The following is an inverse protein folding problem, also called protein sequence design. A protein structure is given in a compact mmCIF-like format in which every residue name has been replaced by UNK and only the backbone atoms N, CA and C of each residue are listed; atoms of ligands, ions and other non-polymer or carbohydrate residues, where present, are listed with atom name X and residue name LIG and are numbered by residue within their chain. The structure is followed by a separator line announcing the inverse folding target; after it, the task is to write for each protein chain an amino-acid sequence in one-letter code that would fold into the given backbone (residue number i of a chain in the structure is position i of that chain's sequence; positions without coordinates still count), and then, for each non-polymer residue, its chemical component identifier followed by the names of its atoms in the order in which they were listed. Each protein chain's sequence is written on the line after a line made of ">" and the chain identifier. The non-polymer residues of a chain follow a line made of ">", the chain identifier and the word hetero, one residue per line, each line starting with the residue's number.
data_IF_415841284074
#
_entry.id   IF_415841284074
#
_cell.length_a   1.000
_cell.length_b   1.000
_cell.length_c   1.000
_cell.angle_alpha   90.00
_cell.angle_beta   90.00
_cell.angle_gamma   90.00
#
_symmetry.space_group_name_H-M   'P 1'
#
loop_
_entity.id
_entity.type
_entity.pdbx_description
1 polymer ?
#
# COMPACT_ATOMS: atom_id res chain seq x y z
N UNK A 1 -6.21 7.31 -22.59
CA UNK A 1 -7.08 7.14 -21.26
C UNK A 1 -7.87 5.91 -21.82
N UNK A 2 -9.04 6.03 -23.09
CA UNK A 2 -9.41 5.16 -23.93
C UNK A 2 -9.21 4.06 -23.69
N UNK A 3 -7.65 3.81 -24.62
CA UNK A 3 -7.20 2.42 -24.71
C UNK A 3 -6.90 1.57 -23.05
N UNK A 4 -6.90 2.15 -21.35
CA UNK A 4 -7.09 1.30 -21.00
C UNK A 4 -8.73 1.08 -20.40
N UNK A 5 -9.50 1.35 -20.82
CA UNK A 5 -11.11 0.92 -20.66
C UNK A 5 -10.91 0.11 -21.54
N UNK A 6 -11.04 0.16 -22.47
CA UNK A 6 -10.75 -1.12 -23.69
C UNK A 6 -10.13 -1.92 -23.12
N UNK A 7 -8.88 -1.87 -22.70
CA UNK A 7 -8.06 -3.18 -22.13
C UNK A 7 -8.95 -3.73 -20.74
N UNK A 8 -9.35 -2.72 -20.04
CA UNK A 8 -9.78 -3.09 -19.04
C UNK A 8 -11.53 -4.34 -19.10
N UNK A 9 -12.23 -3.86 -20.09
CA UNK A 9 -13.10 -4.37 -20.96
C UNK A 9 -12.58 -5.68 -21.18
N UNK A 10 -11.33 -5.84 -22.00
CA UNK A 10 -11.38 -7.37 -22.52
C UNK A 10 -10.88 -7.84 -21.25
N UNK A 11 -10.33 -7.59 -20.80
CA UNK A 11 -9.54 -8.38 -19.50
C UNK A 11 -10.67 -8.84 -18.64
N UNK A 12 -12.00 -7.55 -18.33
CA UNK A 12 -13.27 -8.42 -17.73
C UNK A 12 -14.10 -8.98 -18.27
N UNK A 13 -14.06 -9.36 -19.39
CA UNK A 13 -14.62 -10.33 -20.65
C UNK A 13 -13.82 -11.59 -19.72
N UNK A 14 -12.93 -11.70 -20.14
CA UNK A 14 -11.84 -12.58 -20.19
C UNK A 14 -12.05 -13.50 -18.60
N UNK A 15 -12.25 -12.26 -17.90
CA UNK A 15 -12.13 -12.83 -16.38
C UNK A 15 -14.17 -13.57 -16.31
N UNK A 16 -14.60 -12.70 -16.23
CA UNK A 16 -16.06 -13.60 -17.02
C UNK A 16 -16.07 -15.07 -16.83
N UNK A 17 -15.95 -15.38 -18.45
CA UNK A 17 -15.63 -16.14 -19.21
C UNK A 17 -14.73 -17.18 -18.48
N UNK A 18 -13.36 -16.98 -18.34
CA UNK A 18 -12.79 -17.75 -16.94
C UNK A 18 -13.73 -18.43 -15.79
N UNK A 19 -14.56 -17.51 -15.31
CA UNK A 19 -15.40 -17.80 -13.79
C UNK A 19 -16.57 -18.32 -14.97
N UNK A 20 -17.18 -18.40 -15.93
CA UNK A 20 -18.31 -19.05 -16.25
C UNK A 20 -17.86 -20.76 -16.58
N UNK A 21 -16.31 -20.78 -17.38
CA UNK A 21 -16.13 -21.35 -17.85
C UNK A 21 -15.47 -22.68 -17.05
N UNK A 22 -15.18 -22.29 -15.91
CA UNK A 22 -14.86 -22.95 -14.38
C UNK A 22 -15.62 -22.67 -13.50
N UNK A 23 -17.08 -22.66 -13.77
CA UNK A 23 -18.20 -23.13 -12.48
C UNK A 23 -18.27 -24.02 -11.75
N UNK A 24 -17.74 -25.01 -12.40
CA UNK A 24 -17.78 -26.24 -11.86
C UNK A 24 -16.90 -26.49 -10.29
N UNK A 25 -17.71 -26.73 -9.14
CA UNK A 25 -16.89 -26.62 -7.91
C UNK A 25 -16.09 -27.50 -7.23
N UNK A 26 -15.00 -27.14 -6.67
CA UNK A 26 -13.47 -27.75 -6.37
C UNK A 26 -13.44 -27.70 -4.90
N UNK A 27 -12.89 -29.11 -4.33
CA UNK A 27 -12.97 -28.86 -2.82
C UNK A 27 -11.95 -28.79 -2.62
N UNK A 28 -11.93 -27.71 -1.87
CA UNK A 28 -10.27 -27.26 -1.18
C UNK A 28 -10.66 -27.76 -0.06
N UNK A 29 -9.25 -28.39 0.85
CA UNK A 29 -8.70 -28.40 2.19
C UNK A 29 -7.71 -27.72 2.54
N UNK A 30 -8.10 -27.07 3.63
CA UNK A 30 -6.90 -26.78 4.25
C UNK A 30 -6.65 -26.35 5.60
N UNK A 31 -5.81 -26.63 6.11
CA UNK A 31 -5.81 -27.35 7.30
C UNK A 31 -6.88 -28.12 8.33
N UNK A 32 -7.73 -27.32 8.80
CA UNK A 32 -8.83 -28.11 9.37
C UNK A 32 -10.27 -27.66 8.27
N UNK A 33 -10.06 -26.97 7.96
CA UNK A 33 -11.36 -26.63 7.09
C UNK A 33 -11.56 -27.21 6.03
N UNK A 34 -12.89 -27.72 5.21
CA UNK A 34 -13.13 -28.47 3.90
C UNK A 34 -14.27 -27.60 3.36
N UNK A 35 -14.21 -27.00 2.42
CA UNK A 35 -15.16 -26.32 1.57
C UNK A 35 -15.08 -26.63 0.47
N UNK A 36 -16.68 -26.18 -0.47
CA UNK A 36 -16.40 -26.70 -1.77
C UNK A 36 -16.56 -25.03 -2.54
N UNK A 37 -15.32 -24.62 -3.39
CA UNK A 37 -16.59 -23.40 -3.97
C UNK A 37 -15.69 -23.05 -5.67
N UNK A 38 -15.87 -22.08 -6.34
CA UNK A 38 -15.78 -22.01 -7.69
C UNK A 38 -13.48 -21.57 -7.71
N UNK A 39 -13.24 -22.37 -8.70
CA UNK A 39 -11.94 -21.94 -9.07
C UNK A 39 -11.53 -20.36 -8.94
N UNK A 40 -12.39 -19.53 -9.44
CA UNK A 40 -12.42 -18.24 -9.56
C UNK A 40 -12.34 -17.71 -8.00
N UNK A 41 -13.29 -17.73 -7.37
CA UNK A 41 -13.40 -17.32 -6.02
C UNK A 41 -12.35 -17.57 -5.19
N UNK A 42 -12.16 -19.25 -5.56
CA UNK A 42 -10.45 -19.11 -4.11
C UNK A 42 -9.48 -18.03 -4.99
N UNK A 43 -9.45 -18.22 -6.17
CA UNK A 43 -7.85 -16.88 -6.59
C UNK A 43 -8.09 -15.70 -6.34
N UNK A 44 -9.54 -15.17 -6.27
CA UNK A 44 -9.64 -13.64 -5.31
C UNK A 44 -9.19 -13.76 -4.05
N UNK A 45 -10.28 -14.62 -3.24
CA UNK A 45 -9.38 -14.99 -2.17
C UNK A 45 -8.15 -14.85 -1.87
N UNK A 46 -7.49 -15.50 -2.57
CA UNK A 46 -6.27 -15.99 -1.88
C UNK A 46 -5.49 -14.93 -2.85
N UNK A 47 -5.76 -13.68 -3.71
CA UNK A 47 -5.34 -12.65 -3.95
C UNK A 47 -5.16 -11.47 -3.05
N UNK A 48 -6.53 -11.73 -2.56
CA UNK A 48 -7.16 -10.60 -1.07
C UNK A 48 -6.02 -10.81 -0.16
N UNK A 49 -6.03 -11.92 0.48
CA UNK A 49 -5.31 -12.64 1.50
C UNK A 49 -4.03 -12.12 1.52
N UNK A 50 -3.45 -12.43 0.31
CA UNK A 50 -1.60 -11.81 0.54
C UNK A 50 -2.11 -10.39 0.13
N UNK A 51 -2.74 -9.73 -0.83
CA UNK A 51 -2.46 -8.35 -0.46
C UNK A 51 -2.31 -7.68 0.93
N UNK A 52 -3.56 -8.25 1.93
CA UNK A 52 -3.69 -7.81 3.22
C UNK A 52 -2.61 -8.57 3.69
N UNK A 53 -1.70 -9.31 3.86
CA UNK A 53 -0.72 -9.90 4.29
C UNK A 53 0.77 -9.11 4.10
N UNK A 54 0.41 -8.39 3.01
CA UNK A 54 1.71 -7.80 1.99
C UNK A 54 1.61 -6.30 2.81
N UNK A 55 0.16 -5.77 2.90
CA UNK A 55 -0.05 -4.57 3.78
C UNK A 55 0.23 -4.68 5.08
N UNK A 56 -0.06 -5.47 5.69
CA UNK A 56 0.41 -5.69 7.15
C UNK A 56 1.91 -5.38 7.52
N UNK A 57 2.57 -6.74 6.55
CA UNK A 57 4.10 -6.46 6.80
C UNK A 57 4.34 -5.01 6.58
N UNK A 58 3.77 -4.14 5.60
CA UNK A 58 4.06 -2.86 5.66
C UNK A 58 4.39 -1.67 6.68
N UNK A 59 3.10 -2.45 7.31
CA UNK A 59 2.64 -1.16 8.45
C UNK A 59 4.31 -0.81 9.36
N UNK A 60 4.58 -1.78 9.71
CA UNK A 60 6.07 -0.92 11.09
C UNK A 60 6.68 -0.44 10.41
N UNK A 61 6.92 -0.45 8.96
CA UNK A 61 8.03 0.45 8.16
C UNK A 61 7.42 1.85 7.67
N UNK A 62 6.51 1.93 7.68
CA UNK A 62 5.48 2.98 7.69
C UNK A 62 5.23 3.97 8.71
N UNK A 63 5.29 3.33 9.62
CA UNK A 63 5.59 3.81 11.09
C UNK A 63 6.91 4.32 11.36
N UNK A 64 7.62 3.92 11.20
CA UNK A 64 8.99 3.88 11.30
C UNK A 64 9.31 5.34 10.25
N UNK A 65 9.63 5.17 9.28
CA UNK A 65 9.27 6.38 8.17
C UNK A 65 8.27 7.97 8.67
N UNK A 66 7.27 7.43 9.43
CA UNK A 66 6.67 8.48 10.00
C UNK A 66 7.25 9.48 10.88
N UNK A 67 7.69 8.48 12.29
CA UNK A 67 8.87 9.16 12.88
C UNK A 67 9.87 9.76 12.84
N UNK A 68 10.52 9.11 11.60
CA UNK A 68 11.48 9.73 10.91
C UNK A 68 11.45 11.41 10.53
N UNK A 69 10.61 11.01 9.58
CA UNK A 69 9.94 12.50 9.01
C UNK A 69 9.92 13.64 10.12
N UNK A 70 9.09 13.40 10.92
CA UNK A 70 8.73 14.17 12.36
C UNK A 70 9.96 14.12 12.75
N UNK A 71 10.60 13.81 12.81
CA UNK A 71 11.98 13.67 13.92
C UNK A 71 12.95 14.98 12.53
N UNK A 72 12.86 14.22 11.72
CA UNK A 72 13.55 15.12 10.50
C UNK A 72 13.20 17.16 10.62
N UNK A 73 12.00 17.05 10.52
CA UNK A 73 10.98 18.14 10.60
C UNK A 73 11.05 19.19 11.99
N UNK A 74 11.26 18.27 12.89
CA UNK A 74 11.54 18.86 14.20
C UNK A 74 13.31 19.72 14.29
N UNK A 75 13.91 19.02 13.71
CA UNK A 75 15.56 19.54 13.46
C UNK A 75 15.49 20.51 12.78
N UNK A 76 14.54 20.61 11.18
CA UNK A 76 14.63 21.62 10.32
C UNK A 76 14.63 22.87 11.46
N UNK A 77 13.47 23.08 11.61
CA UNK A 77 12.75 24.09 12.63
C UNK A 77 13.60 24.71 13.73
N UNK A 78 14.22 23.69 14.35
CA UNK A 78 15.41 23.84 15.78
C UNK A 78 15.94 24.93 15.26
N UNK A 79 16.91 24.43 13.47
CA UNK A 79 17.80 25.06 12.90
C UNK A 79 17.80 26.02 12.56
N UNK A 80 16.30 26.86 12.00
CA UNK A 80 16.08 27.64 11.45
C UNK A 80 15.52 28.94 12.46
N UNK A 81 15.72 28.40 13.85
CA UNK A 81 15.40 29.50 14.71
C UNK A 81 16.79 29.59 15.24
N UNK A 82 17.83 28.58 15.36
CA UNK A 82 19.28 28.80 15.52
C UNK A 82 19.65 29.97 14.95
N UNK A 83 19.78 29.63 13.48
CA UNK A 83 19.65 30.46 11.99
C UNK A 83 19.59 32.06 12.43
N UNK A 84 18.17 32.18 12.45
CA UNK A 84 17.10 33.80 12.90
C UNK A 84 17.84 34.17 14.01
N UNK A 85 18.12 33.27 15.28
CA UNK A 85 19.29 34.13 15.95
C UNK A 85 20.55 34.27 15.96
N UNK A 86 21.24 33.94 15.12
CA UNK A 86 22.43 34.11 14.74
C UNK A 86 22.68 35.10 14.23
N UNK A 87 21.95 35.15 12.70
CA UNK A 87 21.65 36.44 12.15
C UNK A 87 21.22 37.55 12.92
N UNK A 88 20.48 37.63 14.28
CA UNK A 88 20.07 38.86 15.12
C UNK A 88 21.30 39.07 15.67
N UNK A 89 21.76 38.49 16.20
CA UNK A 89 23.14 38.46 16.91
C UNK A 89 24.40 38.88 15.92
N UNK A 90 24.42 38.99 15.22
CA UNK A 90 25.54 39.46 14.34
C UNK A 90 25.08 40.79 13.59
N UNK A 91 23.94 41.32 13.74
CA UNK A 91 23.07 42.60 13.23
C UNK A 91 23.06 43.42 14.37
N UNK A 92 23.24 42.75 15.63
CA UNK A 92 23.52 43.49 16.89
C UNK A 92 25.29 43.64 17.02
N UNK A 93 26.27 43.10 16.48
CA UNK A 93 27.20 43.18 16.48
C UNK A 93 28.32 43.81 15.79
N UNK A 94 27.75 44.29 14.85
CA UNK A 94 28.28 45.02 13.49
C UNK A 94 27.79 46.77 14.08
N UNK A 95 29.01 47.58 13.55
CA UNK A 95 30.13 48.25 13.74
C UNK A 95 30.36 48.70 15.20
#
# INVERSE_FOLDING_TARGET
>A
MEFYLILAAVLGVLIAAFAIQNAAPVAVKFLVWQFESSLAVIIILSLLAGMILIFLLSLPGRLKRRKELYDKNRRINELEKRLADLEKRLAEKGP
#
